data_IF_353030239268
#
_entry.id   IF_353030239268
#
_cell.length_a   1.000
_cell.length_b   1.000
_cell.length_c   1.000
_cell.angle_alpha   90.00
_cell.angle_beta   90.00
_cell.angle_gamma   90.00
#
_symmetry.space_group_name_H-M   'P 1'
#
loop_
_entity.id
_entity.type
_entity.pdbx_description
1 polymer ?
#
# COMPACT_ATOMS: atom_id res chain seq x y z
N UNK A 1 -7.33 -40.77 11.16
CA UNK A 1 -7.91 -40.22 10.12
C UNK A 1 -8.60 -38.96 10.58
N UNK A 2 -9.79 -38.91 11.46
CA UNK A 2 -10.50 -38.40 11.67
C UNK A 2 -9.77 -37.23 12.39
N UNK A 3 -9.40 -37.49 13.51
CA UNK A 3 -8.59 -36.85 14.76
C UNK A 3 -7.45 -35.65 14.28
N UNK A 4 -6.46 -36.53 13.44
CA UNK A 4 -6.07 -35.47 12.53
C UNK A 4 -6.48 -34.79 11.48
N UNK A 5 -7.21 -34.75 10.88
CA UNK A 5 -8.37 -33.65 9.85
C UNK A 5 -8.63 -32.84 11.53
N UNK A 6 -9.23 -33.37 11.92
CA UNK A 6 -9.39 -31.71 13.46
C UNK A 6 -8.77 -31.43 13.63
N UNK A 7 -7.30 -32.00 14.28
CA UNK A 7 -5.66 -30.84 14.57
C UNK A 7 -5.26 -30.34 13.63
N UNK A 8 -5.75 -30.67 12.23
CA UNK A 8 -4.99 -29.70 11.45
C UNK A 8 -5.82 -28.68 11.12
N UNK A 9 -7.01 -28.78 11.19
CA UNK A 9 -8.02 -27.83 10.57
C UNK A 9 -7.29 -26.58 11.95
N UNK A 10 -7.12 -27.50 12.80
CA UNK A 10 -6.85 -26.13 14.38
C UNK A 10 -6.02 -25.61 14.00
N UNK A 11 -4.94 -26.11 13.73
CA UNK A 11 -3.51 -25.61 13.51
C UNK A 11 -3.70 -24.34 12.25
N UNK A 12 -4.60 -24.93 10.64
CA UNK A 12 -4.66 -23.97 9.92
C UNK A 12 -5.53 -22.71 10.88
N UNK A 13 -6.41 -22.49 11.56
CA UNK A 13 -7.25 -21.89 12.06
C UNK A 13 -6.22 -21.20 12.62
N UNK A 14 -5.24 -21.38 14.03
CA UNK A 14 -4.63 -20.96 14.66
C UNK A 14 -3.36 -19.99 13.66
N UNK A 15 -2.91 -20.89 12.58
CA UNK A 15 -1.74 -20.15 11.43
C UNK A 15 -2.39 -18.92 11.26
N UNK A 16 -3.68 -19.15 10.69
CA UNK A 16 -5.23 -17.49 10.11
C UNK A 16 -4.85 -16.78 11.40
N UNK A 17 -5.42 -16.84 12.36
CA UNK A 17 -5.25 -15.68 13.53
C UNK A 17 -3.93 -15.07 13.94
N UNK A 18 -2.25 -15.78 13.94
CA UNK A 18 -1.00 -15.46 14.27
C UNK A 18 -0.80 -14.68 12.59
N UNK A 19 -0.99 -15.40 11.50
CA UNK A 19 -0.83 -14.10 10.57
C UNK A 19 -1.79 -12.99 10.52
N UNK A 20 -3.35 -13.31 10.61
CA UNK A 20 -4.46 -12.22 10.61
C UNK A 20 -4.00 -10.97 11.39
N UNK A 21 -3.37 -10.94 12.84
CA UNK A 21 -3.00 -10.02 13.70
C UNK A 21 -1.76 -9.87 13.66
N UNK A 22 -0.78 -10.14 13.08
CA UNK A 22 0.73 -10.09 12.72
C UNK A 22 1.16 -8.52 13.02
N UNK A 23 0.30 -7.62 12.53
CA UNK A 23 0.03 -6.18 12.93
C UNK A 23 0.72 -5.54 13.97
N UNK A 24 0.40 -6.41 15.85
CA UNK A 24 0.51 -6.17 16.18
C UNK A 24 1.70 -6.29 17.15
N UNK A 25 2.76 -6.80 16.00
CA UNK A 25 3.91 -7.63 16.20
C UNK A 25 4.81 -6.27 16.39
N UNK A 26 5.62 -6.05 16.83
CA UNK A 26 6.84 -4.68 16.91
C UNK A 26 8.09 -5.35 15.89
N UNK A 27 8.29 -4.68 14.73
CA UNK A 27 9.64 -5.38 13.71
C UNK A 27 10.65 -5.18 14.92
N UNK A 28 11.00 -4.79 15.68
CA UNK A 28 12.08 -4.57 16.40
C UNK A 28 12.56 -5.74 17.76
N UNK A 29 11.17 -5.84 17.88
CA UNK A 29 11.13 -7.22 19.28
C UNK A 29 11.27 -8.77 17.92
N UNK A 30 10.15 -8.58 17.10
CA UNK A 30 10.13 -9.96 16.08
C UNK A 30 10.48 -9.45 14.66
N UNK A 31 11.35 -9.17 14.61
CA UNK A 31 11.59 -8.84 13.14
C UNK A 31 11.58 -10.29 11.85
N UNK A 32 11.60 -11.29 12.21
CA UNK A 32 11.16 -12.53 11.25
C UNK A 32 9.52 -13.03 11.12
N UNK A 33 9.18 -12.29 11.96
CA UNK A 33 7.29 -12.38 12.10
C UNK A 33 6.46 -11.94 11.78
N UNK A 34 7.19 -10.39 12.36
CA UNK A 34 6.36 -9.24 11.58
C UNK A 34 6.30 -9.30 9.61
N UNK A 35 6.37 -9.97 9.20
CA UNK A 35 6.49 -10.36 7.60
C UNK A 35 5.30 -11.29 7.84
N UNK A 36 5.15 -12.20 8.59
CA UNK A 36 4.17 -13.31 8.36
C UNK A 36 2.56 -12.98 7.73
N UNK A 37 2.52 -11.90 7.44
CA UNK A 37 1.10 -10.91 6.67
C UNK A 37 1.36 -11.54 5.68
N UNK A 38 2.62 -11.30 4.95
CA UNK A 38 2.35 -12.13 3.72
C UNK A 38 2.15 -13.30 2.92
N UNK A 39 1.61 -14.16 3.82
CA UNK A 39 1.26 -15.27 4.21
C UNK A 39 -0.16 -15.35 4.43
N UNK A 40 -0.79 -14.20 4.11
CA UNK A 40 -2.43 -14.26 4.72
C UNK A 40 -3.38 -14.50 3.04
N UNK A 41 -3.20 -14.59 2.29
CA UNK A 41 -3.85 -15.40 1.06
C UNK A 41 -3.65 -17.10 1.09
N UNK A 42 -2.63 -17.61 1.77
CA UNK A 42 -2.53 -19.02 1.89
C UNK A 42 -3.23 -19.58 3.46
N UNK A 43 -2.90 -19.05 4.16
CA UNK A 43 -3.75 -19.00 5.43
C UNK A 43 -5.04 -19.42 5.66
N UNK A 44 -5.73 -18.01 4.58
CA UNK A 44 -7.02 -17.78 4.10
C UNK A 44 -7.63 -18.75 3.20
N UNK A 45 -6.79 -19.52 2.03
CA UNK A 45 -7.23 -20.97 1.26
C UNK A 45 -6.84 -21.36 1.94
N UNK A 46 -6.20 -22.47 2.82
CA UNK A 46 -6.12 -23.15 3.92
C UNK A 46 -7.24 -23.40 4.59
N UNK A 47 -8.02 -22.89 5.25
CA UNK A 47 -9.37 -22.40 6.01
C UNK A 47 -10.36 -22.71 5.34
N UNK A 48 -10.35 -22.47 4.13
CA UNK A 48 -11.58 -22.16 3.14
C UNK A 48 -11.93 -24.00 2.56
N UNK A 49 -10.06 -24.57 2.37
CA UNK A 49 -10.29 -25.78 2.04
C UNK A 49 -10.70 -26.83 2.92
N UNK A 50 -10.46 -26.43 4.14
CA UNK A 50 -10.83 -26.67 5.69
C UNK A 50 -12.66 -26.88 5.41
N UNK A 51 -13.31 -25.48 5.09
CA UNK A 51 -14.64 -25.58 4.97
C UNK A 51 -15.27 -26.16 4.02
N UNK A 52 -14.48 -26.41 2.84
CA UNK A 52 -15.17 -27.36 1.70
C UNK A 52 -15.19 -28.71 2.35
N UNK A 53 -13.98 -28.96 2.32
CA UNK A 53 -13.54 -30.89 3.51
C UNK A 53 -14.50 -30.82 4.00
N UNK A 54 -15.01 -30.19 5.18
CA UNK A 54 -16.32 -30.22 6.30
C UNK A 54 -17.25 -30.78 5.87
N UNK A 55 -17.61 -29.87 4.94
CA UNK A 55 -18.93 -29.75 3.61
C UNK A 55 -19.74 -31.04 3.78
N UNK A 56 -17.98 -31.54 2.63
CA UNK A 56 -18.32 -33.21 2.05
C UNK A 56 -18.33 -34.14 3.06
N UNK A 57 -17.32 -34.08 3.95
CA UNK A 57 -17.18 -35.24 4.70
C UNK A 57 -17.89 -35.58 6.09
N UNK A 58 -17.96 -34.14 6.84
CA UNK A 58 -18.89 -33.95 8.06
C UNK A 58 -19.48 -32.78 8.34
N UNK A 59 -20.59 -32.53 8.34
CA UNK A 59 -21.31 -31.13 8.08
C UNK A 59 -21.15 -30.86 9.62
N UNK A 60 -21.16 -31.33 10.52
CA UNK A 60 -21.49 -31.31 12.26
C UNK A 60 -20.07 -30.63 13.05
N UNK A 61 -19.39 -30.69 11.61
CA UNK A 61 -17.56 -29.99 12.36
C UNK A 61 -17.18 -28.38 11.26
N UNK A 62 -18.47 -28.58 10.66
CA UNK A 62 -17.87 -26.81 9.82
C UNK A 62 -18.12 -25.96 10.56
N UNK A 63 -18.46 -25.86 11.91
CA UNK A 63 -18.13 -24.93 12.78
C UNK A 63 -16.97 -24.54 13.32
N UNK A 64 -15.98 -25.65 12.68
CA UNK A 64 -15.01 -25.12 13.43
C UNK A 64 -13.90 -24.00 12.73
N UNK A 65 -13.89 -24.36 10.99
CA UNK A 65 -13.26 -22.80 10.09
C UNK A 65 -14.49 -21.94 10.15
N UNK A 66 -15.99 -22.30 10.53
CA UNK A 66 -16.23 -21.00 10.45
C UNK A 66 -16.01 -20.12 11.79
N UNK A 67 -15.59 -20.75 12.45
CA UNK A 67 -15.61 -19.62 13.90
C UNK A 67 -13.82 -18.88 14.26
N UNK A 68 -13.20 -19.99 12.93
CA UNK A 68 -12.00 -19.62 12.92
C UNK A 68 -11.90 -18.04 11.85
N UNK A 69 -12.79 -18.43 10.89
CA UNK A 69 -12.76 -17.32 9.81
C UNK A 69 -14.00 -16.17 10.45
N UNK A 70 -14.18 -16.88 11.31
CA UNK A 70 -15.54 -15.05 12.13
C UNK A 70 -14.41 -14.65 13.33
N UNK A 71 -13.46 -15.39 13.67
CA UNK A 71 -12.14 -14.62 14.61
C UNK A 71 -11.18 -13.65 13.63
N UNK A 72 -10.81 -14.15 12.57
CA UNK A 72 -10.65 -13.63 11.90
C UNK A 72 -10.73 -12.59 10.84
N UNK A 73 -12.52 -12.01 11.50
CA UNK A 73 -13.12 -11.28 10.46
C UNK A 73 -12.52 -10.16 10.00
N UNK A 74 -11.96 -9.31 10.87
CA UNK A 74 -11.05 -8.04 10.96
C UNK A 74 -10.05 -8.12 9.55
N UNK A 75 -9.26 -9.11 10.47
CA UNK A 75 -7.85 -9.05 9.19
C UNK A 75 -8.34 -9.52 8.00
N UNK A 76 -8.84 -10.25 7.89
CA UNK A 76 -9.32 -10.87 6.11
C UNK A 76 -10.11 -9.77 5.71
N UNK A 77 -10.95 -8.94 6.43
CA UNK A 77 -11.74 -7.84 6.08
C UNK A 77 -10.58 -6.41 5.55
N UNK A 78 -10.27 -6.09 6.42
CA UNK A 78 -8.17 -5.38 6.18
C UNK A 78 -7.51 -5.13 4.71
N UNK A 79 -7.56 -6.96 4.88
CA UNK A 79 -6.77 -7.76 3.60
C UNK A 79 -7.54 -8.14 2.40
N UNK A 80 -8.92 -8.38 2.31
CA UNK A 80 -9.55 -8.25 1.24
C UNK A 80 -11.01 -8.14 1.42
N UNK A 81 -10.66 -6.73 1.57
CA UNK A 81 -12.58 -5.61 1.66
C UNK A 81 -13.49 -5.79 0.78
N UNK A 82 -15.00 -5.73 1.29
CA UNK A 82 -15.93 -6.21 0.49
C UNK A 82 -17.07 -4.75 0.84
N UNK A 83 -17.26 -3.88 -0.44
CA UNK A 83 -18.16 -3.05 -0.04
C UNK A 83 -19.25 -2.46 -1.44
N UNK A 84 -20.93 -2.32 -0.53
CA UNK A 84 -21.41 -1.65 -1.55
C UNK A 84 -21.27 -0.63 -2.50
N UNK A 85 -20.71 -0.62 -3.76
CA UNK A 85 -20.40 0.32 -4.59
C UNK A 85 -21.20 1.29 -5.07
N UNK A 86 -21.05 2.52 -3.94
CA UNK A 86 -21.55 4.01 -3.55
C UNK A 86 -20.85 4.78 -4.91
N UNK A 87 -21.71 5.46 -5.49
CA UNK A 87 -21.12 6.85 -6.41
C UNK A 87 -20.76 8.03 -5.36
N UNK A 88 -19.17 8.69 -5.79
CA UNK A 88 -18.76 10.05 -5.37
C UNK A 88 -19.88 10.70 -5.25
N UNK A 89 -20.04 11.80 -4.46
CA UNK A 89 -21.07 12.48 -4.59
C UNK A 89 -20.46 13.87 -5.14
N UNK A 90 -21.33 14.92 -5.51
CA UNK A 90 -20.61 15.73 -6.95
C UNK A 90 -19.99 16.85 -6.14
N UNK A 91 -18.88 16.92 -6.53
CA UNK A 91 -18.06 17.88 -5.56
C UNK A 91 -16.56 16.90 -4.50
N UNK A 92 -16.81 15.66 -4.46
CA UNK A 92 -15.84 15.06 -4.02
C UNK A 92 -14.44 15.14 -4.89
N UNK A 93 -13.33 15.20 -3.89
CA UNK A 93 -11.66 15.26 -4.53
C UNK A 93 -11.42 13.72 -4.89
N UNK A 94 -10.72 13.98 -6.04
CA UNK A 94 -10.43 12.71 -6.38
C UNK A 94 -8.56 13.12 -6.25
N UNK A 95 -8.30 11.87 -5.66
CA UNK A 95 -6.96 11.67 -5.41
C UNK A 95 -6.42 10.23 -5.81
N UNK A 96 -4.99 10.78 -6.70
CA UNK A 96 -4.53 9.23 -6.90
C UNK A 96 -2.76 9.29 -6.32
N UNK A 97 -2.63 8.16 -6.16
CA UNK A 97 -1.49 8.01 -5.43
C UNK A 97 -0.56 6.96 -6.78
N UNK A 98 0.53 7.18 -6.91
CA UNK A 98 1.41 5.73 -7.60
C UNK A 98 2.87 6.13 -7.52
N UNK A 99 3.68 4.93 -7.38
CA UNK A 99 4.71 4.43 -7.06
C UNK A 99 4.99 4.52 -8.76
N UNK A 100 6.16 5.61 -9.50
CA UNK A 100 6.24 5.64 -10.86
C UNK A 100 7.37 5.06 -11.57
N UNK A 101 8.28 4.44 -10.65
CA UNK A 101 9.53 3.57 -10.83
C UNK A 101 10.50 4.71 -11.77
N UNK A 102 10.43 5.94 -11.17
CA UNK A 102 11.50 6.70 -12.04
C UNK A 102 10.78 6.99 -13.46
N UNK A 103 9.67 6.44 -13.96
CA UNK A 103 9.10 6.74 -15.31
C UNK A 103 10.38 5.96 -16.41
N UNK A 104 10.81 4.88 -15.68
CA UNK A 104 11.07 3.68 -16.37
C UNK A 104 10.56 2.86 -17.69
N UNK A 105 10.10 2.72 -17.95
CA UNK A 105 8.76 2.30 -19.35
C UNK A 105 8.76 3.78 -19.80
N UNK A 106 9.04 5.03 -19.60
CA UNK A 106 8.37 6.34 -20.43
C UNK A 106 9.38 6.04 -21.66
N UNK A 107 9.28 5.26 -22.71
CA UNK A 107 9.39 5.26 -24.02
C UNK A 107 8.59 6.08 -24.81
N UNK A 108 8.64 7.57 -24.95
CA UNK A 108 8.23 8.12 -25.97
C UNK A 108 9.06 8.42 -27.94
N UNK A 109 8.21 7.76 -28.65
CA UNK A 109 8.71 8.04 -30.06
C UNK A 109 8.46 9.40 -29.63
N UNK A 110 9.28 10.24 -30.22
CA UNK A 110 9.25 11.66 -30.86
C UNK A 110 7.78 12.40 -31.12
N UNK A 111 6.83 12.83 -30.49
CA UNK A 111 6.06 13.25 -30.30
C UNK A 111 4.44 12.08 -29.88
N UNK A 112 4.60 11.55 -29.51
CA UNK A 112 3.59 10.61 -28.87
C UNK A 112 3.78 10.84 -27.23
N UNK A 113 2.68 11.06 -26.45
CA UNK A 113 2.54 10.85 -25.40
C UNK A 113 2.93 9.54 -24.83
N UNK A 114 3.60 8.62 -23.83
CA UNK A 114 3.77 7.24 -23.43
C UNK A 114 2.40 7.01 -22.70
N UNK A 115 2.32 5.75 -22.91
CA UNK A 115 0.70 5.26 -21.85
C UNK A 115 0.55 5.98 -20.66
N UNK A 116 1.65 6.16 -19.75
CA UNK A 116 1.83 6.52 -18.35
C UNK A 116 1.16 7.46 -18.45
N UNK A 117 1.78 8.30 -18.90
CA UNK A 117 1.34 9.84 -19.22
C UNK A 117 0.06 10.58 -19.71
N UNK A 118 -0.45 9.82 -20.92
CA UNK A 118 -2.05 9.34 -20.85
C UNK A 118 -2.57 9.63 -19.94
N UNK A 119 -2.35 8.37 -18.76
CA UNK A 119 -3.28 7.94 -18.15
C UNK A 119 -3.39 9.06 -16.63
N UNK A 120 -1.68 9.47 -16.59
CA UNK A 120 -1.80 10.96 -15.54
C UNK A 120 -2.87 12.27 -16.10
N UNK A 121 -2.72 12.27 -17.19
CA UNK A 121 -2.99 13.50 -17.73
C UNK A 121 -4.95 13.10 -17.81
N UNK A 122 -5.32 12.07 -18.17
CA UNK A 122 -6.92 11.51 -18.48
C UNK A 122 -7.15 11.35 -16.86
N UNK A 123 -6.95 11.52 -16.26
CA UNK A 123 -6.88 10.60 -14.68
C UNK A 123 -8.14 11.51 -14.07
N UNK A 124 -8.27 12.92 -14.98
CA UNK A 124 -9.53 13.88 -13.74
C UNK A 124 -9.17 14.01 -12.47
N UNK A 125 -7.52 13.96 -11.67
CA UNK A 125 -7.59 14.01 -10.43
C UNK A 125 -7.33 15.75 -9.74
N UNK A 126 -7.94 16.09 -8.41
CA UNK A 126 -7.87 16.97 -7.84
C UNK A 126 -6.25 16.91 -6.76
N UNK A 127 -5.83 15.82 -6.68
CA UNK A 127 -4.45 15.66 -6.56
C UNK A 127 -4.12 14.17 -7.19
N UNK A 128 -2.53 14.52 -7.84
CA UNK A 128 -1.76 13.24 -8.17
C UNK A 128 -0.18 13.25 -7.08
N UNK A 129 -0.49 12.49 -6.36
CA UNK A 129 0.56 11.81 -5.50
C UNK A 129 1.70 10.91 -6.64
N UNK A 130 3.14 11.29 -6.72
CA UNK A 130 3.63 10.14 -7.33
C UNK A 130 5.15 10.01 -6.28
N UNK A 131 5.50 8.83 -5.91
CA UNK A 131 6.64 8.44 -5.91
C UNK A 131 7.60 7.68 -6.81
N UNK A 132 8.73 7.76 -6.16
CA UNK A 132 9.78 7.91 -7.39
C UNK A 132 9.78 8.38 -8.78
N UNK A 133 9.13 9.75 -8.39
CA UNK A 133 8.98 10.59 -9.64
C UNK A 133 10.56 11.03 -9.88
N UNK A 134 10.85 11.42 -11.04
CA UNK A 134 12.23 12.10 -11.64
C UNK A 134 12.04 13.52 -12.43
N UNK A 135 13.16 14.13 -12.14
CA UNK A 135 12.71 15.79 -12.90
C UNK A 135 14.27 15.90 -13.84
N UNK A 136 13.93 14.95 -15.12
CA UNK A 136 15.35 15.02 -15.73
C UNK A 136 15.61 16.32 -16.42
N UNK A 137 14.63 17.08 -16.36
CA UNK A 137 14.67 18.52 -17.04
C UNK A 137 14.24 18.66 -18.35
N UNK A 138 14.09 17.63 -19.33
CA UNK A 138 13.99 17.29 -20.54
C UNK A 138 12.67 17.77 -21.35
N UNK A 139 12.29 18.11 -22.48
CA UNK A 139 11.07 19.26 -22.84
C UNK A 139 9.97 18.10 -22.79
N UNK A 140 10.38 16.46 -22.98
CA UNK A 140 9.43 15.36 -22.66
C UNK A 140 9.27 14.88 -20.99
N UNK A 141 9.45 15.49 -20.20
CA UNK A 141 9.44 15.15 -18.67
C UNK A 141 8.65 15.06 -18.13
N UNK A 142 7.75 13.96 -18.05
CA UNK A 142 6.18 13.57 -17.23
C UNK A 142 5.84 14.65 -16.19
N UNK A 143 6.99 15.50 -15.65
CA UNK A 143 6.93 16.33 -14.35
C UNK A 143 6.33 17.54 -15.53
N UNK A 144 7.00 17.77 -16.26
CA UNK A 144 6.46 19.08 -17.30
C UNK A 144 5.43 19.31 -17.47
N UNK A 145 4.84 18.11 -18.32
CA UNK A 145 3.42 17.76 -19.08
C UNK A 145 2.55 18.01 -17.65
N UNK A 146 2.61 17.54 -16.51
CA UNK A 146 1.59 17.60 -15.38
C UNK A 146 1.86 19.22 -14.78
N UNK A 147 3.08 19.99 -14.81
CA UNK A 147 3.20 21.36 -14.56
C UNK A 147 2.59 22.19 -15.59
N UNK A 148 2.18 22.21 -16.44
CA UNK A 148 1.27 22.36 -18.10
C UNK A 148 -0.16 22.01 -17.69
N UNK A 149 -0.94 20.66 -17.04
CA UNK A 149 -2.03 20.67 -16.75
C UNK A 149 -2.53 21.24 -15.24
N UNK A 150 -1.82 21.10 -14.12
CA UNK A 150 -2.15 21.46 -12.82
C UNK A 150 -1.20 22.79 -12.43
N UNK A 151 -2.04 23.66 -11.55
CA UNK A 151 -2.12 24.91 -11.10
C UNK A 151 -1.01 25.15 -10.33
N UNK A 152 -0.80 24.63 -9.59
CA UNK A 152 0.29 24.24 -8.51
C UNK A 152 0.72 22.70 -8.59
N UNK A 153 2.04 22.58 -8.33
CA UNK A 153 2.75 21.32 -9.01
C UNK A 153 4.06 21.70 -7.46
N UNK A 154 4.60 20.45 -6.84
CA UNK A 154 6.38 20.58 -6.24
C UNK A 154 6.16 19.36 -6.45
N UNK A 155 7.59 19.72 -6.39
CA UNK A 155 8.91 18.24 -6.83
C UNK A 155 9.96 18.40 -5.52
N UNK A 156 9.82 17.55 -4.93
CA UNK A 156 10.94 17.23 -3.97
C UNK A 156 11.77 16.14 -4.20
N UNK A 157 13.50 16.66 -4.58
CA UNK A 157 14.20 15.68 -4.72
C UNK A 157 14.67 15.02 -3.65
N UNK A 158 14.82 13.38 -3.26
CA UNK A 158 15.80 12.94 -2.52
C UNK A 158 17.17 13.31 -2.47
N UNK A 159 17.93 13.82 -1.86
CA UNK A 159 19.44 13.88 -1.74
C UNK A 159 20.16 12.35 -2.09
N UNK A 160 20.05 11.90 -3.42
CA UNK A 160 20.83 10.79 -3.97
C UNK A 160 21.21 10.99 -5.21
N UNK A 161 21.95 9.86 -5.55
CA UNK A 161 22.33 9.86 -6.94
C UNK A 161 21.67 9.80 -8.20
N UNK A 162 20.72 9.04 -7.94
CA UNK A 162 18.95 9.04 -9.09
C UNK A 162 18.40 10.56 -9.06
N UNK A 163 18.51 10.92 -8.15
CA UNK A 163 17.63 12.12 -7.87
C UNK A 163 16.43 12.09 -8.51
N UNK A 164 15.45 11.31 -7.72
CA UNK A 164 14.42 10.53 -7.96
C UNK A 164 13.47 11.55 -6.38
N UNK A 165 12.63 11.75 -6.47
CA UNK A 165 11.33 12.29 -5.28
C UNK A 165 10.31 11.87 -5.28
N UNK A 166 9.55 12.98 -4.28
CA UNK A 166 7.96 12.95 -4.56
C UNK A 166 7.73 13.99 -5.30
N UNK A 167 6.59 13.70 -5.94
CA UNK A 167 5.65 14.74 -6.19
C UNK A 167 3.99 14.92 -5.95
N UNK A 168 4.43 16.48 -6.10
CA UNK A 168 2.62 16.41 -6.04
C UNK A 168 2.18 17.47 -6.87
N UNK A 169 0.97 17.43 -7.55
CA UNK A 169 0.36 18.17 -8.39
C UNK A 169 -0.73 18.57 -8.11
N UNK A 170 -1.50 19.48 -7.79
CA UNK A 170 -3.28 20.10 -7.08
C UNK A 170 -3.46 21.16 -8.01
N UNK A 171 -5.43 20.98 -8.33
CA UNK A 171 -5.97 21.87 -8.84
C UNK A 171 -6.06 23.10 -7.38
N UNK A 172 -5.27 22.87 -6.19
CA UNK A 172 -5.45 23.95 -5.09
C UNK A 172 -4.59 24.54 -4.99
N UNK A 173 -4.00 25.79 -4.15
CA UNK A 173 -2.61 26.33 -3.73
C UNK A 173 -2.10 25.11 -3.27
N UNK A 174 -0.80 25.29 -3.44
CA UNK A 174 0.34 24.27 -2.25
C UNK A 174 0.65 25.51 -1.63
N UNK A 175 0.53 25.68 -0.20
CA UNK A 175 1.02 26.69 0.68
C UNK A 175 2.64 26.45 1.40
N UNK A 176 2.61 25.44 2.11
CA UNK A 176 3.87 25.00 2.22
C UNK A 176 4.21 23.36 2.14
N UNK A 177 5.28 23.37 2.23
CA UNK A 177 5.51 21.48 1.98
C UNK A 177 6.87 21.42 3.17
N UNK A 178 7.11 20.46 3.97
CA UNK A 178 7.95 20.05 4.55
C UNK A 178 8.60 18.39 5.11
N UNK A 179 10.02 18.23 4.44
CA UNK A 179 10.39 16.92 4.76
C UNK A 179 10.25 16.28 6.32
N UNK A 180 9.71 14.82 6.32
CA UNK A 180 9.56 14.05 7.54
C UNK A 180 11.41 13.88 7.73
N UNK A 181 11.55 14.24 8.72
CA UNK A 181 13.18 14.29 9.20
C UNK A 181 13.56 12.81 9.56
N UNK A 182 13.74 11.41 8.56
CA UNK A 182 14.42 10.19 8.77
C UNK A 182 15.29 10.12 8.24
N UNK A 183 16.58 9.76 8.49
CA UNK A 183 17.63 8.88 7.76
C UNK A 183 16.88 7.62 6.55
N UNK A 184 17.12 7.73 5.72
CA UNK A 184 17.19 6.91 4.70
C UNK A 184 17.66 7.49 3.20
N UNK A 185 18.33 6.00 2.55
CA UNK A 185 19.40 6.71 1.36
C UNK A 185 18.08 6.91 0.12
N UNK A 186 17.25 6.00 0.21
CA UNK A 186 16.20 6.65 -1.14
C UNK A 186 14.70 6.72 -0.80
N UNK A 187 14.34 6.84 0.32
CA UNK A 187 13.15 6.64 0.92
C UNK A 187 12.77 7.79 1.65
N UNK A 188 11.54 8.96 1.73
CA UNK A 188 11.40 9.82 2.15
C UNK A 188 9.69 10.04 2.50
N UNK A 189 9.55 11.00 3.31
CA UNK A 189 8.01 11.30 3.26
C UNK A 189 7.88 12.84 3.33
N UNK A 190 6.96 13.61 2.74
CA UNK A 190 6.70 15.10 2.69
C UNK A 190 5.27 15.27 3.12
N UNK A 191 5.11 16.22 4.15
CA UNK A 191 4.13 17.17 4.39
C UNK A 191 3.92 17.89 3.44
N UNK A 192 2.99 18.21 2.68
CA UNK A 192 1.89 19.28 2.00
C UNK A 192 1.19 19.98 2.66
N UNK A 193 1.03 21.41 3.00
CA UNK A 193 -0.29 22.42 3.30
C UNK A 193 -0.95 22.58 1.89
N UNK A 194 -2.26 22.15 2.22
CA UNK A 194 -2.86 22.72 0.36
C UNK A 194 -4.09 23.60 0.82
N UNK A 195 -4.42 24.58 0.32
CA UNK A 195 -5.65 25.08 0.22
C UNK A 195 -6.78 24.71 -0.54
N UNK A 196 -7.78 24.17 -0.06
CA UNK A 196 -9.04 23.63 -0.50
C UNK A 196 -9.98 24.35 -0.63
N UNK A 197 -10.00 25.82 -0.87
CA UNK A 197 -11.46 26.46 -0.66
C UNK A 197 -11.68 27.21 0.29
N UNK A 198 -10.51 27.25 1.19
CA UNK A 198 -10.46 28.17 2.35
C UNK A 198 -9.90 27.04 3.47
N UNK A 199 -10.16 26.05 2.85
CA UNK A 199 -9.97 25.06 4.15
C UNK A 199 -8.50 24.27 3.73
N UNK A 200 -7.89 24.60 4.95
CA UNK A 200 -6.08 23.98 4.95
C UNK A 200 -6.43 22.64 5.35
N UNK A 201 -5.75 21.76 4.23
CA UNK A 201 -5.79 19.87 3.89
C UNK A 201 -4.17 19.87 3.92
N UNK A 202 -3.51 18.54 5.08
CA UNK A 202 -2.50 18.33 5.10
C UNK A 202 -2.41 16.78 4.26
N UNK A 203 -1.40 16.79 3.13
CA UNK A 203 -1.40 15.64 2.80
C UNK A 203 0.10 15.05 2.66
N UNK A 204 0.28 13.79 2.96
CA UNK A 204 1.37 13.18 3.68
C UNK A 204 1.78 12.18 2.11
N UNK A 205 2.83 12.39 1.14
CA UNK A 205 2.92 11.75 0.21
C UNK A 205 4.18 11.09 1.17
N UNK A 206 4.25 9.52 1.34
CA UNK A 206 5.00 8.81 1.12
C UNK A 206 5.83 7.75 0.41
N UNK A 207 6.94 7.54 0.63
CA UNK A 207 7.47 6.37 0.04
C UNK A 207 8.40 5.76 0.79
N UNK A 208 8.23 4.99 1.60
CA UNK A 208 9.04 4.21 2.84
C UNK A 208 9.73 2.93 1.59
N UNK A 209 10.31 2.51 3.37
CA UNK A 209 11.74 1.81 2.93
C UNK A 209 10.85 0.42 2.71
N UNK A 210 11.29 0.22 1.32
CA UNK A 210 11.40 -1.53 0.87
C UNK A 210 11.69 -2.45 1.35
N UNK A 211 11.53 -3.82 1.44
CA UNK A 211 11.89 -4.83 1.44
C UNK A 211 13.70 -5.06 0.95
N UNK A 212 13.93 -4.59 -0.06
CA UNK A 212 15.34 -4.35 -0.83
C UNK A 212 15.52 -5.69 -1.35
N UNK A 213 14.18 -6.50 -1.82
CA UNK A 213 13.89 -7.60 -2.86
C UNK A 213 14.32 -7.63 -4.30
N UNK A 214 15.78 -7.95 -4.64
CA UNK A 214 15.99 -7.39 -5.98
C UNK A 214 14.84 -8.66 -6.98
N UNK A 215 14.83 -8.24 -8.26
CA UNK A 215 14.65 -9.15 -9.35
C UNK A 215 15.12 -10.84 -9.33
N UNK A 216 16.12 -10.65 -9.71
CA UNK A 216 16.64 -11.68 -9.33
C UNK A 216 16.36 -12.92 -8.02
N UNK A 217 16.45 -12.31 -6.85
CA UNK A 217 15.67 -12.70 -5.75
C UNK A 217 14.06 -13.29 -5.84
N UNK A 218 13.41 -12.46 -6.41
CA UNK A 218 12.13 -12.66 -6.75
C UNK A 218 11.80 -13.76 -7.89
N UNK A 219 13.03 -13.98 -9.12
CA UNK A 219 12.41 -14.99 -9.55
C UNK A 219 12.96 -16.19 -8.88
N UNK A 220 14.10 -16.36 -7.91
CA UNK A 220 14.69 -17.79 -7.55
C UNK A 220 13.40 -17.85 -6.77
N UNK A 221 13.00 -17.06 -5.41
CA UNK A 221 11.77 -17.19 -4.78
C UNK A 221 10.36 -17.80 -5.78
N UNK A 222 10.16 -17.37 -6.85
CA UNK A 222 9.16 -17.79 -7.93
C UNK A 222 9.35 -19.61 -8.18
N UNK A 223 10.80 -19.90 -8.71
CA UNK A 223 10.99 -20.99 -8.84
C UNK A 223 11.26 -22.08 -7.58
N UNK A 224 11.37 -21.43 -6.45
CA UNK A 224 11.31 -22.27 -5.13
C UNK A 224 9.61 -22.99 -4.80
N UNK A 225 8.64 -21.60 -5.29
CA UNK A 225 7.25 -21.90 -5.36
C UNK A 225 6.76 -23.31 -6.16
N UNK A 226 7.48 -23.35 -7.56
CA UNK A 226 7.56 -24.36 -8.33
C UNK A 226 7.69 -25.32 -8.19
N UNK A 227 9.06 -25.41 -7.13
CA UNK A 227 9.56 -27.05 -7.25
C UNK A 227 10.71 -27.07 -7.53
N UNK A 228 11.32 -26.42 -8.45
CA UNK A 228 12.34 -26.39 -9.62
C UNK A 228 13.64 -26.24 -9.32
N UNK A 229 13.81 -26.50 -7.76
CA UNK A 229 14.70 -25.76 -6.87
C UNK A 229 15.23 -26.81 -5.72
N UNK A 230 16.78 -27.21 -5.69
CA UNK A 230 17.42 -28.73 -4.76
C UNK A 230 17.14 -27.96 -3.01
N UNK A 231 16.30 -28.75 -2.05
CA UNK A 231 15.77 -28.67 -1.05
C UNK A 231 16.51 -27.73 -0.01
N UNK A 232 18.36 -27.83 -0.33
CA UNK A 232 19.09 -27.15 0.13
C UNK A 232 19.16 -26.13 -0.07
N UNK A 233 19.19 -25.22 -1.44
CA UNK A 233 19.60 -24.33 -2.03
C UNK A 233 18.14 -23.54 -1.66
N UNK A 234 16.97 -24.03 -2.19
CA UNK A 234 15.70 -23.79 -1.84
C UNK A 234 15.19 -23.35 -0.10
N UNK A 235 15.94 -23.89 1.16
CA UNK A 235 16.35 -23.59 2.10
C UNK A 235 16.96 -22.35 2.69
N UNK A 236 18.02 -22.09 1.78
CA UNK A 236 19.58 -21.61 1.82
C UNK A 236 18.73 -19.93 1.31
N UNK A 237 18.48 -19.91 0.51
CA UNK A 237 17.51 -18.80 -0.08
C UNK A 237 16.12 -18.04 0.55
N UNK A 238 15.46 -19.12 0.72
CA UNK A 238 14.40 -18.53 1.94
C UNK A 238 14.77 -18.07 3.21
N UNK A 239 15.96 -18.88 4.03
CA UNK A 239 16.31 -17.63 5.13
C UNK A 239 16.70 -16.49 4.72
N UNK A 240 17.67 -16.43 3.75
CA UNK A 240 18.29 -15.39 2.95
C UNK A 240 17.01 -13.90 2.70
N UNK A 241 16.15 -14.67 2.08
CA UNK A 241 14.83 -13.68 2.17
C UNK A 241 14.39 -13.15 3.21
N UNK A 242 14.17 -14.04 4.22
CA UNK A 242 13.45 -13.78 5.57
C UNK A 242 14.49 -12.69 6.25
N UNK A 243 15.59 -13.13 6.62
CA UNK A 243 16.75 -12.27 7.10
C UNK A 243 16.34 -10.96 6.57
N UNK A 244 16.66 -10.39 4.90
CA UNK A 244 16.57 -9.36 3.75
C UNK A 244 14.95 -8.97 4.90
N UNK A 245 14.16 -9.61 4.39
CA UNK A 245 12.67 -8.74 5.13
C UNK A 245 12.33 -8.17 6.18
N UNK A 246 13.01 -8.93 7.24
CA UNK A 246 13.33 -8.78 8.71
C UNK A 246 13.61 -7.52 8.71
N UNK A 247 15.28 -7.19 8.32
CA UNK A 247 15.88 -5.79 7.81
C UNK A 247 15.15 -4.43 7.36
N UNK A 248 14.70 -5.03 6.05
CA UNK A 248 13.72 -3.91 5.66
C UNK A 248 12.60 -3.20 6.24
N UNK A 249 11.69 -4.38 7.35
CA UNK A 249 10.90 -3.95 7.90
C UNK A 249 11.32 -3.28 9.16
N UNK A 250 12.20 -3.79 10.05
CA UNK A 250 12.78 -2.95 10.90
C UNK A 250 13.28 -1.59 10.87
N UNK A 251 13.96 -1.71 9.88
CA UNK A 251 14.13 -0.05 9.05
C UNK A 251 13.29 0.63 8.82
N UNK A 252 12.40 -0.25 8.24
CA UNK A 252 10.70 0.98 8.12
C UNK A 252 10.18 1.43 8.92
N UNK A 253 10.03 0.65 10.29
CA UNK A 253 9.49 0.69 11.64
C UNK A 253 9.57 2.33 12.20
N UNK A 254 10.85 2.76 12.08
CA UNK A 254 11.68 3.56 12.44
C UNK A 254 10.93 4.94 11.74
N UNK A 255 11.15 4.69 10.43
CA UNK A 255 10.33 5.31 9.40
C UNK A 255 9.19 5.79 9.83
N UNK A 256 8.14 4.98 10.16
CA UNK A 256 6.77 4.73 10.19
C UNK A 256 6.32 5.63 11.76
N UNK A 257 6.95 5.30 12.82
CA UNK A 257 6.77 6.35 13.84
C UNK A 257 6.78 7.69 13.53
N UNK A 258 7.88 8.33 12.65
CA UNK A 258 8.05 9.67 12.82
C UNK A 258 7.06 9.81 11.96
N UNK A 259 6.42 9.49 10.85
CA UNK A 259 5.30 9.79 9.45
C UNK A 259 4.13 9.73 10.68
N UNK A 260 4.16 8.90 12.11
CA UNK A 260 2.68 8.48 12.81
C UNK A 260 2.53 9.70 13.40
N UNK A 261 3.76 9.94 14.11
CA UNK A 261 4.32 11.57 14.97
C UNK A 261 3.51 13.18 13.93
N UNK A 262 4.15 12.83 12.78
CA UNK A 262 3.58 14.18 11.87
C UNK A 262 2.34 14.11 11.72
N UNK A 263 1.52 13.04 11.36
CA UNK A 263 0.10 12.41 11.29
C UNK A 263 -0.57 12.88 12.56
N UNK A 264 -0.29 12.64 13.85
CA UNK A 264 -0.85 13.47 15.18
C UNK A 264 -0.71 14.05 15.05
N UNK A 265 0.12 14.85 15.05
CA UNK A 265 0.56 16.39 14.98
C UNK A 265 -0.46 17.35 14.54
N UNK A 266 -0.88 17.03 13.10
CA UNK A 266 -1.87 17.52 12.23
C UNK A 266 -3.04 17.40 12.98
N UNK A 267 -3.32 16.27 13.30
CA UNK A 267 -4.49 16.00 13.58
C UNK A 267 -5.01 16.80 14.68
N UNK A 268 -3.97 16.69 15.79
CA UNK A 268 -4.26 17.82 16.99
C UNK A 268 -4.30 19.18 16.60
N UNK A 269 -3.56 19.68 15.53
CA UNK A 269 -3.16 21.13 15.10
C UNK A 269 -4.85 21.59 14.51
N UNK A 270 -5.80 20.49 14.54
CA UNK A 270 -7.54 20.34 13.97
C UNK A 270 -7.27 20.54 12.39
N UNK A 271 -6.15 20.02 11.87
CA UNK A 271 -6.23 19.84 10.28
C UNK A 271 -6.41 18.49 9.86
N UNK A 272 -7.65 18.50 8.59
CA UNK A 272 -7.57 17.27 8.03
C UNK A 272 -6.30 16.72 7.12
N UNK A 273 -6.24 15.05 7.60
CA UNK A 273 -4.82 14.83 7.25
C UNK A 273 -5.26 13.82 5.73
N UNK A 274 -4.52 13.80 5.05
CA UNK A 274 -4.43 12.36 4.05
C UNK A 274 -3.56 11.73 3.86
N UNK A 275 -2.89 10.73 4.29
CA UNK A 275 -1.45 9.92 3.95
C UNK A 275 -1.70 8.98 3.25
N UNK A 276 -0.66 9.61 2.37
CA UNK A 276 -1.35 8.52 1.21
C UNK A 276 0.25 7.87 0.44
N UNK A 277 0.63 6.79 -0.66
CA UNK A 277 1.70 6.29 -1.33
C UNK A 277 1.86 5.49 -0.99
N UNK A 278 3.17 4.42 -1.04
CA UNK A 278 4.07 3.76 -1.62
C UNK A 278 4.12 3.31 0.73
N UNK A 279 3.92 2.49 1.01
CA UNK A 279 3.97 1.99 2.78
C UNK A 279 4.89 0.92 2.59
N UNK A 280 5.10 0.31 1.12
CA UNK A 280 6.02 -0.68 1.65
C UNK A 280 5.76 -2.06 2.22
N UNK A 281 4.23 -1.90 2.85
CA UNK A 281 3.96 -2.95 3.97
C UNK A 281 2.11 -3.04 3.60
N UNK A 282 1.66 -4.34 3.78
CA UNK A 282 0.86 -4.90 3.83
C UNK A 282 -0.64 -4.24 4.76
N UNK A 283 -1.67 -4.16 4.26
CA UNK A 283 -2.69 -3.73 5.15
C UNK A 283 -3.15 -4.16 6.72
N UNK A 284 -2.22 -5.38 6.70
CA UNK A 284 -2.29 -6.09 8.32
C UNK A 284 -0.98 -5.97 8.92
N UNK A 285 0.12 -4.85 8.33
CA UNK A 285 1.30 -5.04 8.89
C UNK A 285 1.05 -4.05 10.31
N UNK A 286 2.40 -3.65 10.76
CA UNK A 286 2.61 -2.94 12.00
C UNK A 286 2.74 -1.54 11.33
N UNK A 287 3.28 -1.39 10.28
CA UNK A 287 3.27 -0.35 9.14
C UNK A 287 2.11 0.12 9.38
N UNK A 288 1.28 -0.39 8.33
CA UNK A 288 -0.23 -0.24 8.24
C UNK A 288 -1.30 0.74 9.49
N UNK A 289 -1.06 -0.85 10.69
CA UNK A 289 -1.50 -0.27 11.95
C UNK A 289 -1.24 1.14 12.50
N UNK A 290 0.02 1.17 12.71
CA UNK A 290 0.79 2.74 12.99
C UNK A 290 0.17 3.72 12.50
N UNK A 291 0.37 3.90 11.06
CA UNK A 291 -0.21 5.05 9.95
C UNK A 291 -1.52 5.49 10.49
N UNK A 292 -2.67 4.19 10.20
CA UNK A 292 -3.64 4.29 10.36
C UNK A 292 -4.50 4.96 11.41
N UNK A 293 -3.81 4.90 12.87
CA UNK A 293 -4.21 5.00 13.88
C UNK A 293 -5.07 7.00 13.98
N UNK A 294 -5.61 6.52 14.34
CA UNK A 294 -7.33 8.25 14.14
C UNK A 294 -7.21 8.48 12.38
N UNK A 295 -6.96 7.60 11.48
CA UNK A 295 -7.34 7.67 10.14
C UNK A 295 -8.61 6.43 10.34
N UNK A 296 -8.83 6.33 8.46
CA UNK A 296 -9.47 5.65 7.85
C UNK A 296 -8.76 5.02 6.64
N UNK A 297 -8.67 4.05 6.47
CA UNK A 297 -8.01 3.41 5.09
C UNK A 297 -9.29 3.41 4.33
N UNK A 298 -8.85 4.30 2.99
CA UNK A 298 -9.89 4.80 1.93
C UNK A 298 -10.15 3.02 1.30
N UNK A 299 -9.31 2.48 0.70
CA UNK A 299 -9.89 0.85 0.35
C UNK A 299 -10.23 -0.27 0.81
N UNK A 300 -10.24 -0.08 2.37
CA UNK A 300 -10.82 -0.70 3.27
C UNK A 300 -11.99 0.04 3.43
N UNK A 301 -12.31 0.77 3.25
CA UNK A 301 -13.73 1.51 3.95
C UNK A 301 -14.50 1.52 2.57
N UNK A 302 -13.89 1.58 1.15
CA UNK A 302 -14.88 2.04 -0.26
C UNK A 302 -14.39 1.06 -1.21
N UNK A 303 -13.23 -0.04 -1.13
CA UNK A 303 -12.84 -0.34 -2.21
C UNK A 303 -13.11 -1.61 -2.30
N UNK A 304 -12.57 -2.46 -3.35
CA UNK A 304 -13.06 -4.31 -3.11
C UNK A 304 -11.88 -5.30 -3.81
N UNK A 305 -12.04 -6.40 -2.87
CA UNK A 305 -10.85 -7.64 -3.42
C UNK A 305 -9.84 -7.16 -2.53
N UNK A 306 -8.64 -7.76 -3.11
CA UNK A 306 -7.70 -7.37 -2.60
C UNK A 306 -6.56 -5.96 -2.78
N UNK A 307 -7.29 -5.75 -3.97
CA UNK A 307 -6.55 -4.91 -4.55
C UNK A 307 -5.00 -4.41 -4.71
N UNK A 308 -4.25 -5.91 -5.16
CA UNK A 308 -3.16 -6.07 -5.31
C UNK A 308 -2.31 -4.82 -6.17
N UNK A 309 -1.51 -3.47 -5.18
CA UNK A 309 -0.99 -2.15 -6.08
C UNK A 309 0.68 -2.66 -6.34
N UNK A 310 1.22 -3.69 -6.05
CA UNK A 310 2.51 -4.53 -6.51
C UNK A 310 2.53 -5.81 -7.17
N UNK A 311 3.16 -5.37 -8.45
CA UNK A 311 2.42 -6.62 -9.63
C UNK A 311 3.88 -7.41 -9.93
N UNK A 312 5.25 -7.21 -9.51
CA UNK A 312 6.37 -8.00 -9.78
C UNK A 312 6.22 -9.35 -9.06
N UNK A 313 7.08 -10.67 -9.69
CA UNK A 313 7.13 -11.75 -9.58
C UNK A 313 6.95 -12.25 -8.20
N UNK A 314 5.47 -12.64 -7.88
CA UNK A 314 5.14 -13.90 -6.61
C UNK A 314 5.07 -13.40 -5.84
N UNK A 315 4.79 -11.74 -5.67
CA UNK A 315 4.62 -10.86 -4.61
C UNK A 315 3.08 -10.23 -4.93
N UNK A 316 2.00 -10.92 -4.58
CA UNK A 316 1.00 -10.08 -5.14
C UNK A 316 0.26 -9.18 -3.90
N UNK A 317 0.51 -8.54 -3.71
CA UNK A 317 -0.41 -7.43 -2.37
C UNK A 317 -0.01 -6.05 -2.46
N UNK A 318 -1.10 -5.84 -1.90
CA UNK A 318 -1.45 -4.01 -1.51
C UNK A 318 -0.80 -3.47 -0.81
N UNK A 319 0.19 -2.78 -1.24
CA UNK A 319 1.20 -1.84 -0.32
C UNK A 319 1.22 -0.17 -0.73
N UNK A 320 0.55 0.26 -1.64
CA UNK A 320 0.27 1.03 -1.98
C UNK A 320 -0.88 1.61 -1.10
N UNK A 321 -1.29 2.51 -0.16
CA UNK A 321 -2.43 2.73 0.56
C UNK A 321 -2.73 4.45 0.51
N UNK A 322 -4.32 4.85 0.77
CA UNK A 322 -4.76 6.30 1.03
C UNK A 322 -5.14 6.29 1.80
N UNK A 323 -4.89 6.86 3.28
CA UNK A 323 -5.62 7.15 4.10
C UNK A 323 -6.09 8.21 4.63
N UNK A 324 -7.21 8.42 5.51
CA UNK A 324 -8.20 9.80 5.82
C UNK A 324 -8.34 9.97 6.84
N UNK A 325 -8.52 11.15 7.57
CA UNK A 325 -9.32 11.56 8.72
C UNK A 325 -10.32 11.85 9.11
N UNK A 326 -11.24 11.76 9.77
CA UNK A 326 -12.62 11.67 9.54
C UNK A 326 -13.79 12.54 9.13
N UNK A 327 -12.96 13.81 9.03
CA UNK A 327 -13.17 15.22 8.20
C UNK A 327 -13.57 15.01 6.41
N UNK A 328 -12.90 13.32 6.09
CA UNK A 328 -13.57 12.99 4.77
C UNK A 328 -14.35 11.35 4.87
N UNK A 329 -15.10 11.25 3.88
CA UNK A 329 -15.82 10.37 3.36
C UNK A 329 -15.04 9.56 2.54
N UNK A 330 -14.57 8.33 2.45
CA UNK A 330 -13.93 7.81 0.93
C UNK A 330 -15.27 6.94 0.29
N UNK A 331 -15.19 7.66 -1.02
CA UNK A 331 -16.05 6.39 -2.45
C UNK A 331 -15.05 5.67 -3.01
N UNK A 332 -15.77 4.72 -3.30
CA UNK A 332 -14.85 3.97 -5.00
C UNK A 332 -13.20 4.02 -4.70
N UNK A 333 -12.81 3.67 -3.90
CA UNK A 333 -11.71 3.57 -3.62
C UNK A 333 -11.24 2.29 -4.47
N UNK A 334 -10.06 2.43 -5.26
CA UNK A 334 -9.71 1.76 -6.38
C UNK A 334 -8.05 1.17 -6.65
N UNK A 335 -7.42 0.26 -6.92
CA UNK A 335 -6.29 -0.17 -7.51
C UNK A 335 -6.70 -0.14 -8.79
N UNK A 336 -5.70 0.34 -9.86
CA UNK A 336 -6.04 -0.07 -11.56
C UNK A 336 -5.48 -0.48 -12.17
N UNK A 337 -5.28 -1.72 -12.09
CA UNK A 337 -4.62 -2.96 -12.88
C UNK A 337 -4.91 -2.82 -14.72
N UNK A 338 -5.62 -1.71 -14.91
CA UNK A 338 -5.87 -1.59 -16.64
C UNK A 338 -4.54 -1.30 -16.99
N UNK A 339 -3.29 -0.14 -16.58
CA UNK A 339 -2.08 0.23 -16.92
C UNK A 339 -1.04 -0.73 -16.17
N UNK A 340 -0.19 -0.72 -17.48
CA UNK A 340 1.25 -1.50 -16.71
C UNK A 340 2.53 -1.26 -16.75
N UNK A 341 3.13 0.05 -16.69
CA UNK A 341 3.96 1.11 -17.21
C UNK A 341 4.89 1.27 -16.10
N UNK A 342 4.23 0.56 -14.85
CA UNK A 342 5.24 0.69 -13.22
C UNK A 342 5.21 -0.44 -13.33
N UNK A 343 6.33 -1.47 -12.19
CA UNK A 343 6.09 -2.30 -11.26
C UNK A 343 5.11 -2.37 -10.29
N UNK A 344 3.83 -0.85 -9.76
CA UNK A 344 3.04 -0.91 -9.02
C UNK A 344 1.76 -0.18 -9.64
N UNK A 345 0.65 -0.78 -9.15
CA UNK A 345 -0.37 0.24 -10.07
C UNK A 345 -0.84 1.74 -9.23
N UNK A 346 -1.36 1.95 -10.02
CA UNK A 346 -2.10 3.39 -9.44
C UNK A 346 -3.14 2.96 -8.69
N UNK A 347 -3.14 3.68 -7.44
CA UNK A 347 -4.17 3.59 -6.43
C UNK A 347 -4.94 4.65 -6.57
N UNK A 348 -6.21 4.91 -6.64
CA UNK A 348 -6.95 6.49 -6.03
C UNK A 348 -8.25 6.19 -5.65
N UNK A 349 -9.31 7.20 -5.11
CA UNK A 349 -10.24 7.14 -4.24
C UNK A 349 -10.96 8.85 -4.82
N UNK A 350 -12.00 8.68 -4.45
CA UNK A 350 -12.88 9.83 -4.20
C UNK A 350 -13.23 10.36 -2.62
N UNK A 351 -12.91 11.82 -1.93
CA UNK A 351 -13.11 11.80 -0.61
C UNK A 351 -13.79 13.08 -0.55
N UNK A 352 -15.21 12.99 0.20
CA UNK A 352 -16.02 13.83 0.41
C UNK A 352 -15.60 14.38 1.70
N UNK A 353 -15.56 15.88 1.32
CA UNK A 353 -15.16 16.76 2.95
C UNK A 353 -16.39 16.77 3.81
N UNK A 354 -16.31 16.97 4.85
CA UNK A 354 -17.53 16.72 5.85
C UNK A 354 -17.90 18.24 7.02
N UNK A 355 -18.60 18.67 6.45
CA UNK A 355 -17.99 19.82 7.63
C UNK A 355 -18.27 19.50 8.74
N UNK A 356 -17.21 19.97 10.01
CA UNK A 356 -17.03 19.69 11.23
C UNK A 356 -18.70 19.77 11.33
N UNK A 357 -18.93 18.61 12.45
CA UNK A 357 -20.40 19.09 13.28
C UNK A 357 -20.17 20.35 14.58
#
# INVERSE_FOLDING_TARGET
>A
MRLLLVVANLLAIIALLLVGYSDLLQPEAWPKLSNVGLLMPAVILANLVFLVLWILLRPRLLWLPVAGLLLAFVPIRQYTPFNPTEEPPHGALKLLSWNVAMFEGYVTKEGEKSEMMRYLLDSDADFICLQEATDKGDSLSPLKLLRHKYAYTAFIPKASETGHGLFLASRYPILSHDSIPYHSPGNMSVDFLVDVGGQKVCIINNHLQSYGISEKEREDFHHILQGDVEADTARIETLQLIEKLSKGTTRRAAQVRMVAARIQQRLKEGLPVIACGDFNDTPISYTHRTLSKGLTDCYIASGNGPGRSFNRNGIYTRIDHILCSDFFKPYGAKVDDSIHTSDHYPIFCWLEMRPKP
#
